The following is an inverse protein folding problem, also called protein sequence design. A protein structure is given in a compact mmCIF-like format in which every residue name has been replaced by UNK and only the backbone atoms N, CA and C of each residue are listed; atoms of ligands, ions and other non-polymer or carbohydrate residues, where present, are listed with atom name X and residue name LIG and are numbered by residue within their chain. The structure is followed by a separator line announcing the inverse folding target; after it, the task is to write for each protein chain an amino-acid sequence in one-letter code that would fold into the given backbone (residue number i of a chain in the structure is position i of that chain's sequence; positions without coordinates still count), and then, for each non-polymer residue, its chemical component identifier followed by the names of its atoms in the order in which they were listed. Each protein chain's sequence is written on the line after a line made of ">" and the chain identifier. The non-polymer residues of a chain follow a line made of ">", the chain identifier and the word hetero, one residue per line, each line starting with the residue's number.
data_IF_568560683834
#
_entry.id   IF_568560683834
#
_cell.length_a   1.000
_cell.length_b   1.000
_cell.length_c   1.000
_cell.angle_alpha   90.00
_cell.angle_beta   90.00
_cell.angle_gamma   90.00
#
_symmetry.space_group_name_H-M   'P 1'
#
loop_
_entity.id
_entity.type
_entity.pdbx_description
1 polymer ?
#
# COMPACT_ATOMS: atom_id res chain seq x y z
N UNK A 1 -2.02 -47.19 -18.33
CA UNK A 1 -2.05 -45.85 -18.48
C UNK A 1 -1.44 -45.27 -17.24
N UNK A 2 -0.76 -44.91 -18.03
CA UNK A 2 0.47 -43.93 -17.38
C UNK A 2 0.11 -42.31 -16.50
N UNK A 3 -0.19 -42.43 -15.52
CA UNK A 3 -0.44 -41.00 -14.96
C UNK A 3 0.87 -40.19 -15.64
N UNK A 4 1.23 -39.04 -16.07
CA UNK A 4 1.40 -38.20 -16.16
C UNK A 4 1.55 -37.03 -15.40
N UNK A 5 2.33 -37.30 -13.88
CA UNK A 5 2.41 -35.77 -13.27
C UNK A 5 2.80 -34.76 -14.36
N UNK A 6 2.57 -33.48 -14.37
CA UNK A 6 3.21 -32.46 -14.62
C UNK A 6 4.14 -32.00 -13.65
N UNK A 7 5.32 -31.06 -14.19
CA UNK A 7 5.96 -30.66 -13.47
C UNK A 7 5.81 -29.66 -12.62
N UNK A 8 4.57 -29.65 -12.42
CA UNK A 8 3.84 -28.12 -11.58
C UNK A 8 3.39 -28.79 -10.16
N UNK A 9 2.90 -30.00 -10.58
CA UNK A 9 2.17 -31.18 -9.40
C UNK A 9 3.36 -31.44 -8.51
N UNK A 10 4.45 -31.79 -8.78
CA UNK A 10 6.01 -32.38 -7.99
C UNK A 10 6.14 -30.76 -7.19
N UNK A 11 6.41 -29.77 -7.77
CA UNK A 11 6.62 -28.38 -7.07
C UNK A 11 5.63 -28.42 -6.44
N UNK A 12 3.87 -28.23 -6.26
CA UNK A 12 3.05 -27.92 -4.95
C UNK A 12 3.20 -28.94 -4.09
N UNK A 13 3.54 -29.88 -4.35
CA UNK A 13 4.06 -31.31 -3.37
C UNK A 13 5.01 -31.21 -2.54
N UNK A 14 6.02 -30.86 -3.52
CA UNK A 14 7.31 -30.17 -2.37
C UNK A 14 7.17 -29.18 -1.26
N UNK A 15 6.99 -28.27 -1.79
CA UNK A 15 6.36 -27.19 -1.04
C UNK A 15 5.50 -27.36 0.19
N UNK A 16 4.41 -27.99 0.32
CA UNK A 16 3.23 -28.62 1.62
C UNK A 16 4.26 -29.63 2.04
N UNK A 17 5.61 -30.24 1.90
CA UNK A 17 6.19 -31.29 2.75
C UNK A 17 6.95 -30.95 3.41
N UNK A 18 7.69 -29.20 2.86
CA UNK A 18 8.41 -28.93 3.93
C UNK A 18 7.90 -27.55 4.82
N UNK A 19 6.46 -27.39 4.65
CA UNK A 19 5.88 -26.23 5.91
C UNK A 19 5.63 -27.40 7.30
N UNK A 20 5.41 -28.71 6.95
CA UNK A 20 5.01 -29.48 7.94
C UNK A 20 5.95 -29.81 8.79
N UNK A 21 7.40 -29.92 8.69
CA UNK A 21 8.21 -30.06 9.43
C UNK A 21 8.60 -28.79 10.10
N UNK A 22 8.33 -27.75 10.09
CA UNK A 22 8.51 -26.38 10.47
C UNK A 22 7.55 -26.12 11.75
N UNK A 23 6.38 -26.94 11.68
CA UNK A 23 5.76 -26.72 12.83
C UNK A 23 5.83 -27.23 14.43
N UNK A 24 7.07 -27.73 14.50
CA UNK A 24 7.22 -28.32 15.17
C UNK A 24 7.98 -27.73 16.72
N UNK A 25 8.79 -26.79 16.36
CA UNK A 25 9.27 -26.33 17.26
C UNK A 25 9.47 -24.86 18.36
N UNK A 26 8.73 -24.29 18.94
CA UNK A 26 8.80 -23.07 19.71
C UNK A 26 7.36 -22.75 20.10
N UNK A 27 7.06 -23.26 21.46
CA UNK A 27 6.32 -22.54 22.20
C UNK A 27 7.16 -21.60 23.09
N UNK A 28 7.18 -20.16 22.73
CA UNK A 28 7.14 -18.98 24.36
C UNK A 28 5.62 -17.98 23.71
N UNK A 29 4.62 -18.64 24.34
CA UNK A 29 3.93 -17.92 25.20
C UNK A 29 4.10 -16.26 25.18
N UNK A 30 4.38 -15.61 24.34
CA UNK A 30 3.99 -14.32 24.35
C UNK A 30 3.03 -13.60 25.00
N UNK A 31 2.18 -13.32 26.04
CA UNK A 31 0.62 -13.06 25.89
C UNK A 31 0.44 -11.97 24.77
N UNK A 32 -0.60 -12.38 23.62
CA UNK A 32 -0.89 -12.14 22.35
C UNK A 32 -1.68 -10.90 23.31
N UNK A 33 -1.17 -9.55 23.16
CA UNK A 33 -2.20 -8.68 23.63
C UNK A 33 -3.56 -8.58 22.42
N UNK A 34 -4.47 -9.51 22.88
CA UNK A 34 -5.78 -9.51 22.02
C UNK A 34 -5.93 -7.83 21.57
N UNK A 35 -5.37 -7.18 20.81
CA UNK A 35 -6.07 -5.99 20.73
C UNK A 35 -7.33 -6.16 19.77
N UNK A 36 -8.58 -5.49 19.31
CA UNK A 36 -10.06 -5.32 18.55
C UNK A 36 -9.39 -4.57 17.34
N UNK A 37 -9.31 -4.57 16.75
CA UNK A 37 -9.13 -3.66 15.28
C UNK A 37 -10.24 -2.97 15.18
N UNK A 38 -10.58 -1.66 14.87
CA UNK A 38 -11.60 -0.70 14.79
C UNK A 38 -12.22 -0.60 12.46
N UNK A 39 -11.16 -1.31 12.14
CA UNK A 39 -11.69 -1.14 10.79
C UNK A 39 -12.93 -1.62 10.61
N UNK A 40 -13.18 -1.64 9.17
CA UNK A 40 -14.36 -1.93 8.53
C UNK A 40 -13.92 -3.99 8.14
N UNK A 41 -14.75 -4.83 8.00
CA UNK A 41 -14.75 -5.72 7.23
C UNK A 41 -14.33 -5.97 6.03
N UNK A 42 -14.10 -6.77 5.34
CA UNK A 42 -14.07 -6.74 3.74
C UNK A 42 -14.63 -7.19 2.68
N UNK A 43 -15.77 -5.83 2.42
CA UNK A 43 -17.17 -6.19 1.85
C UNK A 43 -16.72 -7.16 0.12
N UNK A 44 -15.59 -7.13 -0.22
CA UNK A 44 -15.30 -7.70 -1.84
C UNK A 44 -14.77 -9.28 -1.97
N UNK A 45 -14.62 -10.11 -0.71
CA UNK A 45 -13.87 -11.37 -0.38
C UNK A 45 -14.79 -12.18 -1.72
N UNK A 46 -16.60 -11.89 -1.25
CA UNK A 46 -17.28 -12.79 -2.15
C UNK A 46 -17.45 -12.61 -3.40
N UNK A 47 -17.20 -10.98 -3.70
CA UNK A 47 -17.69 -10.40 -5.13
C UNK A 47 -16.73 -11.23 -6.14
N UNK A 48 -15.05 -10.98 -5.07
CA UNK A 48 -14.06 -11.00 -6.11
C UNK A 48 -13.18 -12.51 -5.69
N UNK A 49 -14.05 -13.60 -5.84
CA UNK A 49 -13.05 -14.36 -5.03
C UNK A 49 -11.77 -15.61 -5.33
N UNK A 50 -11.51 -14.68 -6.49
CA UNK A 50 -10.12 -15.41 -7.44
C UNK A 50 -9.60 -14.13 -7.06
N UNK A 51 -9.39 -13.48 -6.75
CA UNK A 51 -8.42 -12.16 -6.24
C UNK A 51 -8.36 -11.94 -4.70
N UNK A 52 -7.03 -11.40 -4.65
CA UNK A 52 -6.77 -10.99 -3.17
C UNK A 52 -7.60 -9.50 -2.92
N UNK A 53 -8.21 -9.61 -1.82
CA UNK A 53 -9.22 -8.53 -1.55
C UNK A 53 -8.81 -7.87 0.12
N UNK A 54 -9.05 -7.06 0.44
CA UNK A 54 -9.15 -6.81 2.02
C UNK A 54 -9.41 -5.36 2.36
N UNK A 55 -8.89 -4.60 3.31
CA UNK A 55 -9.20 -3.29 3.44
C UNK A 55 -7.89 -2.80 3.93
N UNK A 56 -8.14 -1.30 3.59
CA UNK A 56 -6.35 -0.96 4.21
C UNK A 56 -6.62 0.58 4.53
N UNK A 57 -6.74 0.42 5.95
CA UNK A 57 -6.61 2.13 6.52
C UNK A 57 -5.08 2.82 6.25
N UNK A 58 -5.36 3.63 5.85
CA UNK A 58 -3.80 4.35 5.77
C UNK A 58 -4.14 6.01 6.25
N UNK A 59 -2.92 6.43 6.74
CA UNK A 59 -2.31 7.42 6.33
C UNK A 59 -1.53 7.69 5.49
N UNK A 60 -2.09 8.27 4.13
CA UNK A 60 -1.58 8.95 2.82
C UNK A 60 -0.77 10.01 2.91
N UNK A 61 0.46 10.11 2.94
CA UNK A 61 1.29 11.72 3.36
C UNK A 61 2.01 11.84 1.57
N UNK A 62 2.06 13.25 1.10
CA UNK A 62 2.76 13.55 0.42
C UNK A 62 4.30 14.38 0.72
N UNK A 63 5.59 14.20 0.60
CA UNK A 63 6.51 14.64 0.99
C UNK A 63 7.31 15.59 -0.15
N UNK A 64 7.15 17.07 -0.32
CA UNK A 64 7.41 17.58 -1.36
C UNK A 64 9.05 17.21 -1.08
N UNK A 65 9.67 16.55 -2.36
CA UNK A 65 11.09 16.56 -2.27
C UNK A 65 11.95 17.34 -3.91
N UNK A 66 12.79 17.60 -3.68
CA UNK A 66 13.86 18.21 -4.76
C UNK A 66 13.98 17.44 -5.98
N UNK A 67 13.45 17.56 -7.02
CA UNK A 67 13.56 16.39 -8.51
C UNK A 67 14.91 15.99 -8.21
N UNK A 68 15.78 16.84 -7.92
CA UNK A 68 17.02 16.63 -8.02
C UNK A 68 17.39 15.29 -6.74
N UNK A 69 16.94 15.28 -5.40
CA UNK A 69 17.13 14.51 -4.56
C UNK A 69 16.17 12.98 -4.88
N UNK A 70 15.04 13.40 -5.84
CA UNK A 70 14.47 12.28 -6.73
C UNK A 70 15.00 11.84 -7.12
N UNK A 71 15.71 12.48 -7.97
CA UNK A 71 16.66 11.58 -8.99
C UNK A 71 18.04 11.01 -8.49
N UNK A 72 18.54 11.49 -7.40
CA UNK A 72 19.48 11.00 -6.74
C UNK A 72 19.14 9.12 -6.12
N UNK A 73 17.79 9.27 -6.00
CA UNK A 73 17.02 7.83 -5.54
C UNK A 73 16.40 6.62 -5.92
N UNK A 74 15.76 7.54 -7.53
CA UNK A 74 15.40 6.83 -8.48
C UNK A 74 16.02 6.02 -9.26
N UNK A 75 16.35 4.92 -9.38
CA UNK A 75 17.16 3.93 -10.28
C UNK A 75 17.26 5.08 -12.10
N UNK A 76 18.35 5.52 -12.52
CA UNK A 76 18.48 6.50 -13.45
C UNK A 76 17.33 5.69 -14.90
N UNK A 77 17.15 4.71 -14.84
CA UNK A 77 16.75 4.23 -16.13
C UNK A 77 15.13 4.05 -16.12
N UNK A 78 14.35 4.97 -15.12
CA UNK A 78 13.20 5.09 -14.68
C UNK A 78 13.02 6.45 -14.67
N UNK A 79 11.96 7.29 -15.82
CA UNK A 79 11.70 8.56 -16.25
C UNK A 79 10.50 8.96 -14.83
N UNK A 80 10.54 10.37 -14.89
CA UNK A 80 9.34 10.76 -13.68
C UNK A 80 8.49 11.38 -14.50
N UNK A 81 7.76 11.59 -14.74
CA UNK A 81 6.14 11.79 -15.24
C UNK A 81 5.68 13.44 -14.54
N UNK A 82 7.02 14.57 -14.92
CA UNK A 82 6.46 15.71 -13.90
C UNK A 82 5.30 16.42 -14.71
N UNK A 83 5.73 16.24 -16.16
CA UNK A 83 3.99 16.39 -16.65
C UNK A 83 2.23 16.38 -16.03
N UNK A 84 2.94 14.57 -15.19
CA UNK A 84 1.73 13.89 -15.11
C UNK A 84 1.21 14.84 -13.68
N UNK A 85 1.95 14.85 -12.51
CA UNK A 85 1.70 15.08 -11.38
C UNK A 85 1.32 16.66 -11.38
N UNK A 86 1.81 17.62 -12.02
CA UNK A 86 1.75 18.95 -12.13
C UNK A 86 0.03 19.22 -13.07
N UNK A 87 -0.27 18.19 -13.85
CA UNK A 87 -1.65 17.86 -14.46
C UNK A 87 -2.59 18.14 -13.45
N UNK A 88 -2.49 16.84 -12.54
CA UNK A 88 -2.91 16.47 -11.20
C UNK A 88 -3.31 18.01 -9.96
N UNK A 89 -1.97 18.63 -9.97
CA UNK A 89 -1.66 19.59 -8.92
C UNK A 89 -1.03 20.51 -9.51
N UNK A 90 -1.37 21.66 -10.28
CA UNK A 90 -0.57 22.80 -10.85
C UNK A 90 -0.07 23.51 -9.98
N UNK A 91 0.00 23.92 -9.07
CA UNK A 91 0.58 24.73 -7.85
C UNK A 91 1.57 23.84 -7.08
N UNK A 92 1.48 22.81 -7.97
CA UNK A 92 2.99 21.76 -7.24
C UNK A 92 4.31 22.66 -6.97
N UNK A 93 5.06 22.68 -5.63
CA UNK A 93 6.19 23.32 -5.90
C UNK A 93 7.20 22.93 -7.21
N UNK A 94 7.55 24.79 -7.47
CA UNK A 94 8.69 24.02 -8.78
C UNK A 94 9.95 23.59 -8.83
N UNK A 95 10.55 22.85 -9.37
CA UNK A 95 11.50 21.69 -8.81
C UNK A 95 11.44 20.93 -7.71
N UNK A 96 10.23 20.75 -7.59
CA UNK A 96 10.17 19.72 -6.51
C UNK A 96 8.94 18.05 -7.13
N UNK A 97 9.32 17.11 -6.55
CA UNK A 97 8.28 15.70 -6.64
C UNK A 97 7.86 15.35 -5.84
N UNK A 98 6.52 14.90 -5.44
CA UNK A 98 5.72 13.92 -4.55
C UNK A 98 5.79 12.97 -4.43
N UNK A 99 7.02 12.92 -3.28
CA UNK A 99 7.14 11.66 -2.76
C UNK A 99 6.21 11.13 -1.66
N UNK A 100 5.25 9.79 -1.95
CA UNK A 100 4.24 9.20 -0.98
C UNK A 100 5.05 8.47 -0.13
N UNK A 101 4.67 8.62 1.64
CA UNK A 101 4.53 8.00 2.52
C UNK A 101 3.21 6.99 2.32
N UNK A 102 3.09 5.89 2.57
CA UNK A 102 1.50 4.94 2.96
C UNK A 102 2.22 4.04 4.12
N UNK A 103 1.35 4.57 5.42
CA UNK A 103 1.23 4.15 6.64
C UNK A 103 -0.24 3.38 6.89
N UNK A 104 0.00 1.80 6.40
CA UNK A 104 -1.37 1.37 6.29
C UNK A 104 -1.56 0.31 7.66
N UNK A 105 -2.91 -0.09 7.52
CA UNK A 105 -3.46 -1.20 8.59
C UNK A 105 -4.28 -1.40 7.56
N UNK A 106 -3.44 -3.15 6.89
CA UNK A 106 -4.22 -4.33 6.05
C UNK A 106 -5.01 -4.97 6.66
N UNK A 107 -6.35 -5.29 6.43
CA UNK A 107 -7.18 -5.78 7.41
C UNK A 107 -8.21 -6.70 6.82
N UNK A 108 -8.68 -7.97 7.29
CA UNK A 108 -9.33 -9.07 7.11
C UNK A 108 -9.16 -9.06 5.09
N UNK A 109 -7.64 -9.96 4.81
CA UNK A 109 -7.20 -9.73 3.87
C UNK A 109 -7.61 -11.03 3.19
N UNK A 110 -8.23 -11.58 2.29
CA UNK A 110 -9.19 -12.65 1.90
C UNK A 110 -8.60 -12.73 0.14
N UNK A 111 -8.25 -14.50 0.00
CA UNK A 111 -8.27 -15.04 -1.05
C UNK A 111 -9.43 -16.31 -1.03
N UNK A 112 -11.06 -15.64 -1.53
CA UNK A 112 -11.79 -16.29 -0.54
C UNK A 112 -12.03 -17.22 -1.52
N UNK A 113 -11.89 -17.88 -2.85
CA UNK A 113 -11.69 -18.82 -3.76
C UNK A 113 -11.17 -20.29 -3.00
N UNK A 114 -9.81 -19.84 -2.67
CA UNK A 114 -8.87 -20.64 -1.85
C UNK A 114 -8.44 -20.97 -0.13
N UNK A 115 -9.73 -20.34 0.06
CA UNK A 115 -9.84 -20.94 1.75
C UNK A 115 -8.59 -20.06 2.89
N UNK A 116 -7.85 -19.04 2.05
CA UNK A 116 -7.17 -18.49 2.34
C UNK A 116 -7.88 -16.79 3.11
N UNK A 117 -7.06 -16.87 4.25
CA UNK A 117 -7.25 -15.35 4.84
C UNK A 117 -5.83 -15.36 5.66
N UNK A 118 -5.34 -13.85 5.14
CA UNK A 118 -4.19 -13.70 5.59
C UNK A 118 -4.29 -12.29 7.43
N UNK A 119 -3.86 -12.95 8.05
CA UNK A 119 -3.91 -11.89 9.46
C UNK A 119 -3.69 -10.61 8.96
N UNK A 120 -4.50 -9.76 10.17
CA UNK A 120 -3.85 -8.64 9.92
C UNK A 120 -2.40 -8.36 10.26
N UNK A 121 -1.77 -7.16 9.52
CA UNK A 121 -0.64 -6.39 9.67
C UNK A 121 -0.45 -4.91 9.40
N UNK A 122 0.54 -4.28 9.87
CA UNK A 122 0.51 -3.09 9.30
C UNK A 122 1.78 -2.94 8.25
N UNK A 123 1.93 -1.73 7.97
CA UNK A 123 3.16 -1.75 7.06
C UNK A 123 3.58 0.31 6.74
N UNK A 124 4.75 0.67 6.47
CA UNK A 124 5.13 2.13 6.27
C UNK A 124 6.23 1.48 5.08
N UNK A 125 6.47 2.60 3.80
CA UNK A 125 7.11 2.96 3.30
C UNK A 125 6.88 4.29 2.45
N UNK A 126 8.60 4.13 1.84
CA UNK A 126 8.28 5.31 0.91
C UNK A 126 8.03 5.06 -0.53
N UNK A 127 7.55 5.59 -1.14
CA UNK A 127 7.00 5.32 -2.63
C UNK A 127 7.10 6.68 -3.34
N UNK A 128 7.69 6.52 -4.92
CA UNK A 128 7.66 6.86 -5.67
C UNK A 128 7.10 7.00 -7.15
N UNK A 129 6.22 7.83 -7.09
CA UNK A 129 4.78 7.70 -8.13
C UNK A 129 5.42 8.24 -9.52
N UNK A 130 4.65 7.88 -10.08
CA UNK A 130 4.26 8.71 -11.78
C UNK A 130 5.64 8.44 -12.36
N UNK A 131 6.20 7.40 -12.09
CA UNK A 131 7.61 6.73 -13.01
C UNK A 131 6.96 6.31 -14.27
N UNK A 132 7.92 6.16 -15.47
CA UNK A 132 7.67 6.02 -17.00
C UNK A 132 8.52 4.76 -16.92
N UNK A 133 8.38 3.52 -16.30
CA UNK A 133 8.78 2.43 -16.19
C UNK A 133 8.77 1.57 -17.58
N UNK A 134 7.37 2.16 -18.51
CA UNK A 134 7.44 1.40 -19.82
C UNK A 134 7.82 2.12 -20.86
N UNK A 135 8.74 3.44 -20.47
CA UNK A 135 9.58 4.14 -21.43
C UNK A 135 8.65 5.06 -22.59
N UNK A 136 7.65 5.05 -22.08
CA UNK A 136 6.25 5.50 -23.34
C UNK A 136 6.03 7.02 -23.23
N UNK A 137 6.42 7.71 -22.06
CA UNK A 137 5.98 8.85 -21.71
C UNK A 137 4.85 9.06 -21.54
N UNK A 138 3.67 7.67 -20.92
CA UNK A 138 2.92 8.21 -20.04
C UNK A 138 2.26 7.38 -19.26
N UNK A 139 2.62 5.95 -19.70
CA UNK A 139 2.49 5.00 -18.19
C UNK A 139 2.74 5.54 -17.10
N UNK A 140 1.95 5.50 -15.97
CA UNK A 140 2.66 5.67 -14.65
C UNK A 140 2.46 4.56 -13.67
N UNK A 141 3.95 4.51 -13.07
CA UNK A 141 3.78 3.39 -12.50
C UNK A 141 4.74 3.71 -10.97
N UNK A 142 4.09 3.10 -9.64
CA UNK A 142 4.80 3.68 -8.53
C UNK A 142 5.60 2.73 -8.22
N UNK A 143 7.20 3.33 -7.47
CA UNK A 143 8.17 2.47 -6.88
C UNK A 143 8.12 2.47 -6.14
N UNK A 144 7.87 1.05 -5.04
CA UNK A 144 8.07 0.88 -3.55
C UNK A 144 9.50 -0.07 -3.78
N UNK A 145 10.53 0.91 -3.20
CA UNK A 145 11.51 -0.36 -3.21
C UNK A 145 11.80 -1.01 -1.62
N UNK A 146 11.31 -0.51 -0.50
CA UNK A 146 11.13 -1.15 0.52
C UNK A 146 10.53 -0.50 1.73
N UNK A 147 9.64 -1.66 2.56
CA UNK A 147 8.50 -1.26 3.63
C UNK A 147 9.24 -1.79 4.58
N UNK A 148 8.81 -1.07 6.23
CA UNK A 148 8.45 -2.17 7.00
C UNK A 148 6.87 -2.56 7.49
N UNK A 149 7.14 -4.02 7.46
CA UNK A 149 5.53 -4.88 7.82
C UNK A 149 5.91 -5.58 8.86
N UNK A 150 4.66 -5.91 9.72
CA UNK A 150 4.57 -6.45 10.67
C UNK A 150 5.60 -7.78 10.95
N UNK A 151 6.27 -7.95 11.67
CA UNK A 151 7.09 -9.11 11.61
C UNK A 151 6.21 -10.50 12.38
N UNK A 152 5.27 -10.43 12.47
CA UNK A 152 4.44 -11.27 13.01
C UNK A 152 3.41 -11.87 11.88
N UNK A 153 3.73 -11.41 10.68
CA UNK A 153 2.89 -11.71 9.36
C UNK A 153 4.09 -12.26 8.10
N UNK A 154 4.66 -13.77 8.44
CA UNK A 154 5.24 -14.19 7.40
C UNK A 154 4.79 -14.02 6.31
N UNK A 155 3.22 -13.68 5.58
CA UNK A 155 2.71 -14.08 4.34
C UNK A 155 3.28 -12.83 3.59
N UNK A 156 2.45 -11.88 4.71
CA UNK A 156 3.27 -10.52 3.81
C UNK A 156 4.21 -10.10 4.28
N UNK A 157 5.24 -10.32 4.73
CA UNK A 157 6.59 -10.36 4.69
C UNK A 157 7.43 -11.05 3.23
N UNK A 158 6.82 -12.31 3.16
CA UNK A 158 7.50 -12.94 1.95
C UNK A 158 6.76 -12.77 0.75
N UNK A 159 5.45 -12.39 0.70
CA UNK A 159 4.48 -11.75 -0.12
C UNK A 159 5.13 -10.48 -0.85
N UNK A 160 5.54 -9.24 -0.10
CA UNK A 160 6.53 -7.78 -0.15
C UNK A 160 7.82 -8.42 -1.10
N UNK A 161 8.59 -9.36 -0.49
CA UNK A 161 9.98 -9.76 -0.78
C UNK A 161 9.60 -10.48 -2.01
N UNK A 162 8.95 -11.26 -2.48
CA UNK A 162 8.78 -11.62 -4.17
C UNK A 162 8.15 -10.48 -4.80
N UNK A 163 8.16 -9.59 -5.04
CA UNK A 163 8.30 -8.62 -5.69
C UNK A 163 9.52 -7.86 -6.08
N UNK A 164 10.50 -8.11 -4.80
CA UNK A 164 11.90 -7.71 -4.73
C UNK A 164 11.68 -6.29 -3.93
N UNK A 165 10.80 -6.48 -3.26
CA UNK A 165 10.85 -5.29 -1.78
C UNK A 165 11.72 -5.32 -1.18
N UNK A 166 12.65 -4.95 -0.26
CA UNK A 166 13.65 -4.99 0.63
C UNK A 166 12.81 -4.89 1.53
N UNK A 167 12.43 -5.73 2.66
CA UNK A 167 11.22 -5.86 3.91
C UNK A 167 11.92 -6.06 4.60
N UNK A 168 11.79 -5.34 5.82
CA UNK A 168 12.39 -5.07 7.34
C UNK A 168 11.45 -5.58 8.08
N UNK A 169 11.37 -6.81 8.77
CA UNK A 169 10.49 -6.93 10.19
C UNK A 169 10.49 -6.01 11.24
N UNK A 170 9.06 -5.42 11.78
CA UNK A 170 8.76 -4.16 12.27
C UNK A 170 7.91 -4.43 13.36
N UNK A 171 7.71 -4.14 14.37
CA UNK A 171 7.14 -3.85 15.36
C UNK A 171 6.27 -2.35 15.03
N UNK A 172 4.95 -2.11 15.89
CA UNK A 172 4.05 -0.79 15.32
C UNK A 172 3.40 -0.51 16.64
N UNK A 173 2.88 0.87 16.41
CA UNK A 173 2.34 1.49 17.14
C UNK A 173 1.39 2.55 17.31
N UNK A 174 -0.08 2.21 16.64
CA UNK A 174 -0.61 1.05 17.77
C UNK A 174 0.02 -0.21 16.62
N UNK A 175 -0.87 -1.02 17.51
CA UNK A 175 -0.48 -2.61 17.17
C UNK A 175 -2.09 -3.03 15.82
N UNK A 176 -2.67 -2.60 16.14
CA UNK A 176 -4.11 -3.62 15.53
C UNK A 176 -4.90 -2.01 14.97
N UNK A 177 -4.35 -1.02 15.01
CA UNK A 177 -5.38 0.33 13.97
C UNK A 177 -4.00 0.97 12.94
N UNK A 178 -4.43 1.42 11.98
CA UNK A 178 -3.85 2.50 11.41
C UNK A 178 -3.53 3.44 11.91
N UNK A 179 -3.32 4.09 13.18
CA UNK A 179 -2.73 4.87 13.67
C UNK A 179 -4.21 5.27 15.32
N UNK A 180 -3.84 5.57 16.22
CA UNK A 180 -4.00 5.93 17.92
C UNK A 180 -4.33 7.59 17.84
N UNK A 181 -5.05 7.65 18.36
CA UNK A 181 -5.64 9.04 18.99
C UNK A 181 -5.00 10.13 20.28
N UNK A 182 -3.65 10.76 19.88
CA UNK A 182 -3.09 11.13 20.90
C UNK A 182 -3.86 12.05 21.98
N UNK A 183 -3.37 12.57 23.01
CA UNK A 183 -4.30 13.40 24.02
C UNK A 183 -4.34 14.44 23.35
N UNK A 184 -3.63 15.00 23.17
CA UNK A 184 -3.51 16.71 22.00
C UNK A 184 -4.68 16.43 20.66
N UNK A 185 -5.16 15.62 20.27
CA UNK A 185 -6.20 15.08 19.51
C UNK A 185 -5.34 14.87 18.17
N UNK A 186 -4.14 14.59 18.11
CA UNK A 186 -3.39 14.22 16.92
C UNK A 186 -3.72 12.83 16.54
N UNK A 187 -3.31 12.33 15.49
CA UNK A 187 -3.22 10.89 15.43
C UNK A 187 -1.49 10.44 15.15
N UNK A 188 -1.60 9.34 15.39
CA UNK A 188 -0.12 8.76 15.94
C UNK A 188 0.03 7.11 14.80
N UNK A 189 1.25 7.21 14.53
CA UNK A 189 1.48 5.71 13.67
C UNK A 189 3.19 5.74 14.09
N UNK A 190 3.65 4.57 14.65
CA UNK A 190 4.89 4.15 14.59
C UNK A 190 5.43 2.49 13.98
N UNK A 191 6.31 3.07 13.47
CA UNK A 191 6.86 1.35 13.06
C UNK A 191 8.63 1.53 13.03
N UNK A 192 9.10 0.58 14.12
CA UNK A 192 10.01 0.17 14.47
C UNK A 192 10.67 -1.32 13.68
N UNK A 193 12.23 -0.73 12.54
CA UNK A 193 12.91 -2.66 13.13
C UNK A 193 13.61 -2.95 14.04
N UNK A 194 12.60 -4.98 13.88
CA UNK A 194 12.87 -5.71 15.10
C UNK A 194 14.68 -5.72 14.99
N UNK A 195 15.10 -5.75 13.75
CA UNK A 195 17.09 -6.46 13.57
C UNK A 195 17.93 -5.41 13.21
N UNK A 196 17.19 -3.56 12.33
CA UNK A 196 17.35 -3.11 12.11
C UNK A 196 17.54 -1.56 12.73
N UNK A 197 17.88 -0.13 12.13
CA UNK A 197 18.02 0.93 12.98
C UNK A 197 16.85 1.49 12.20
N UNK A 198 15.71 1.13 11.31
CA UNK A 198 14.89 1.38 10.57
C UNK A 198 13.57 1.89 11.28
N UNK A 199 13.14 3.25 11.12
CA UNK A 199 12.12 4.03 11.37
C UNK A 199 10.93 4.48 10.73
N UNK A 200 9.91 4.56 11.26
CA UNK A 200 9.03 5.77 10.70
C UNK A 200 8.13 5.81 11.50
N UNK A 201 8.04 7.09 11.87
CA UNK A 201 6.85 7.68 13.15
C UNK A 201 5.97 9.26 12.02
N UNK A 202 4.62 8.80 12.04
CA UNK A 202 3.52 9.91 11.37
C UNK A 202 3.07 10.88 12.94
N UNK A 203 2.84 11.97 12.96
CA UNK A 203 2.03 12.89 13.39
C UNK A 203 1.47 13.77 13.14
N UNK A 204 -0.10 13.61 12.99
CA UNK A 204 -1.09 14.21 11.72
C UNK A 204 -2.07 14.36 12.45
N UNK A 205 -2.62 15.91 12.27
CA UNK A 205 -3.68 16.57 12.91
C UNK A 205 -5.01 16.76 11.68
N UNK A 206 -5.73 16.46 12.25
CA UNK A 206 -7.05 16.90 11.40
C UNK A 206 -7.08 18.39 10.75
N UNK A 207 -7.07 18.55 9.59
CA UNK A 207 -7.48 19.89 9.02
C UNK A 207 -8.60 20.51 9.41
N UNK A 208 -8.56 21.82 9.60
CA UNK A 208 -10.04 22.33 9.91
C UNK A 208 -11.58 22.16 8.65
N UNK A 209 -10.61 22.60 7.63
CA UNK A 209 -11.28 22.64 5.97
C UNK A 209 -10.06 21.64 5.35
N UNK A 210 -11.25 20.34 4.41
CA UNK A 210 -10.54 19.71 3.08
C UNK A 210 -9.56 20.81 2.57
N UNK A 211 -10.17 22.03 2.27
CA UNK A 211 -9.80 23.24 1.10
C UNK A 211 -8.19 23.54 1.77
N UNK A 212 -7.94 23.56 2.97
CA UNK A 212 -6.49 24.12 3.34
C UNK A 212 -5.50 22.99 3.08
N UNK A 213 -5.88 21.43 2.47
CA UNK A 213 -4.91 20.79 1.83
C UNK A 213 -4.63 21.04 0.68
N UNK A 214 -3.34 21.45 0.22
CA UNK A 214 -2.90 21.45 -0.94
C UNK A 214 -3.30 20.38 -2.01
N UNK A 215 -3.15 19.48 -1.87
CA UNK A 215 -3.55 17.85 -2.52
C UNK A 215 -4.79 17.27 -2.60
N UNK A 216 -5.17 17.37 -3.64
CA UNK A 216 -6.90 16.93 -4.15
C UNK A 216 -6.87 15.60 -3.71
N UNK A 217 -7.82 14.56 -3.10
CA UNK A 217 -7.70 13.47 -3.08
C UNK A 217 -7.94 12.87 -4.55
N UNK A 218 -7.61 13.14 -5.49
CA UNK A 218 -7.52 12.62 -7.08
C UNK A 218 -6.12 12.60 -6.98
N UNK A 219 -5.42 13.15 -6.46
CA UNK A 219 -3.83 13.03 -6.52
C UNK A 219 -4.04 11.32 -5.50
N UNK A 220 -4.23 11.22 -4.70
CA UNK A 220 -4.44 10.07 -3.96
C UNK A 220 -4.92 9.36 -4.57
N UNK A 221 -5.96 9.24 -5.37
CA UNK A 221 -6.35 8.11 -6.20
C UNK A 221 -5.64 8.09 -7.03
N UNK A 222 -4.92 8.47 -7.96
CA UNK A 222 -4.47 8.41 -8.70
C UNK A 222 -2.91 7.78 -8.60
N UNK A 223 -2.34 8.50 -7.73
CA UNK A 223 -0.83 7.37 -7.03
C UNK A 223 -1.29 6.22 -6.71
N UNK A 224 -2.34 5.90 -5.67
CA UNK A 224 -2.62 4.77 -5.01
C UNK A 224 -2.90 3.72 -6.25
N UNK A 225 -3.45 3.97 -7.24
CA UNK A 225 -4.12 2.69 -8.32
C UNK A 225 -2.76 2.74 -9.28
N UNK A 226 -1.87 3.09 -8.84
CA UNK A 226 -0.54 3.01 -9.95
C UNK A 226 0.02 1.81 -10.10
N UNK A 227 0.30 0.71 -11.36
CA UNK A 227 1.10 -0.18 -10.41
C UNK A 227 2.18 0.21 -10.21
N UNK A 228 2.47 -1.24 -8.56
CA UNK A 228 3.50 -0.67 -7.98
C UNK A 228 4.53 -1.92 -8.33
N UNK A 229 5.90 -1.53 -8.04
CA UNK A 229 6.82 -2.65 -8.53
C UNK A 229 8.01 -1.98 -7.40
N UNK A 230 8.94 -3.22 -7.40
CA UNK A 230 10.08 -2.33 -6.60
C UNK A 230 11.49 -3.39 -7.62
N UNK A 231 11.68 -4.36 -8.37
CA UNK A 231 12.67 -5.05 -8.85
C UNK A 231 12.25 -4.83 -11.00
N UNK A 232 10.72 -4.41 -11.20
CA UNK A 232 10.56 -3.57 -12.94
C UNK A 232 9.89 -4.87 -13.30
N UNK A 233 10.68 -6.17 -12.82
CA UNK A 233 9.88 -7.64 -13.53
C UNK A 233 8.37 -8.13 -13.29
N UNK A 234 8.37 -8.11 -11.64
CA UNK A 234 6.70 -7.83 -11.48
C UNK A 234 6.16 -6.52 -10.45
N UNK A 235 4.83 -7.06 -11.31
CA UNK A 235 4.30 -5.36 -10.80
C UNK A 235 2.88 -5.93 -10.22
N UNK A 236 2.68 -5.54 -8.98
CA UNK A 236 0.96 -5.44 -8.04
C UNK A 236 0.24 -4.48 -9.06
N UNK A 237 -0.91 -5.12 -9.31
CA UNK A 237 -1.67 -4.49 -9.73
C UNK A 237 -3.25 -4.37 -8.54
N UNK A 238 -2.88 -3.16 -7.38
CA UNK A 238 -3.85 -2.71 -5.77
C UNK A 238 -4.75 -2.04 -6.27
N UNK A 239 -5.59 -2.14 -6.94
CA UNK A 239 -6.98 -1.73 -7.23
C UNK A 239 -7.82 -0.98 -6.04
N UNK A 240 -7.80 0.18 -5.43
CA UNK A 240 -7.84 1.05 -3.96
C UNK A 240 -9.47 1.66 -4.41
N UNK A 241 -11.03 1.48 -3.84
CA UNK A 241 -12.03 1.94 -4.29
C UNK A 241 -12.78 2.77 -3.50
N UNK A 242 -12.63 4.27 -4.09
CA UNK A 242 -12.98 5.74 -3.03
C UNK A 242 -14.19 5.95 -3.38
N UNK A 243 -14.89 5.53 -3.85
CA UNK A 243 -16.64 5.45 -3.86
C UNK A 243 -17.58 4.40 -3.29
N UNK A 244 -17.40 3.68 -2.00
CA UNK A 244 -18.08 2.72 -1.25
C UNK A 244 -18.29 3.58 -0.05
N UNK A 245 -19.00 2.27 0.62
CA UNK A 245 -19.66 3.18 2.32
C UNK A 245 -18.16 3.15 2.63
N UNK A 246 -17.12 2.66 2.81
CA UNK A 246 -15.99 3.03 3.71
C UNK A 246 -15.07 4.44 3.22
N UNK A 247 -15.58 4.77 2.23
CA UNK A 247 -15.10 6.29 1.54
C UNK A 247 -15.90 7.37 1.23
N UNK A 248 -17.09 6.92 1.99
CA UNK A 248 -18.06 8.17 1.76
C UNK A 248 -19.26 8.33 3.13
N UNK A 249 -19.65 10.14 3.30
CA UNK A 249 -20.36 9.82 3.97
C UNK A 249 -19.47 10.54 5.72
N UNK A 250 -20.00 9.71 6.52
CA UNK A 250 -19.28 9.88 7.57
C UNK A 250 -18.19 8.96 7.70
N UNK A 251 -17.67 8.13 6.76
CA UNK A 251 -16.26 7.47 6.27
C UNK A 251 -15.54 8.01 5.47
N UNK A 252 -15.94 9.27 4.91
CA UNK A 252 -15.28 10.06 4.37
C UNK A 252 -13.75 10.14 4.19
N UNK A 253 -12.48 10.23 3.43
CA UNK A 253 -11.06 10.85 3.67
C UNK A 253 -11.10 12.04 4.34
N UNK A 254 -10.37 11.96 5.41
CA UNK A 254 -9.96 12.71 6.42
C UNK A 254 -8.58 13.56 6.02
N UNK A 255 -8.77 14.70 5.78
CA UNK A 255 -7.33 15.49 5.15
C UNK A 255 -6.59 15.55 6.69
N UNK A 256 -5.72 15.60 6.40
CA UNK A 256 -4.42 15.97 7.81
C UNK A 256 -3.27 16.66 7.71
N UNK A 257 -2.47 17.09 8.16
CA UNK A 257 -1.47 17.91 8.42
C UNK A 257 -0.36 17.66 9.50
N UNK A 258 0.59 17.49 9.66
CA UNK A 258 1.76 17.39 10.45
C UNK A 258 3.27 16.85 9.91
N UNK A 259 3.58 16.02 10.86
CA UNK A 259 5.26 15.56 10.30
C UNK A 259 5.31 14.25 10.50
N UNK A 260 6.46 14.01 9.19
CA UNK A 260 6.91 12.74 9.45
C UNK A 260 7.99 12.33 9.38
N UNK A 261 8.78 11.04 10.75
CA UNK A 261 10.03 11.27 10.90
C UNK A 261 10.49 9.79 10.21
N UNK A 262 11.29 9.61 9.23
CA UNK A 262 12.17 8.07 9.19
C UNK A 262 13.63 8.48 8.91
N UNK A 263 13.85 7.09 9.64
CA UNK A 263 14.84 6.52 9.04
C UNK A 263 15.05 5.29 8.63
N UNK A 264 14.87 4.82 6.47
CA UNK A 264 14.55 4.08 6.28
C UNK A 264 14.77 4.15 4.75
N UNK A 265 15.05 2.97 3.95
CA UNK A 265 15.55 2.83 2.55
C UNK A 265 14.44 4.44 2.03
N UNK A 266 15.09 4.86 0.88
CA UNK A 266 16.23 4.81 0.56
C UNK A 266 16.77 6.14 1.36
N UNK A 267 16.39 6.83 2.61
CA UNK A 267 16.89 7.65 3.54
C UNK A 267 17.32 7.33 5.04
N UNK A 268 18.11 5.89 5.17
CA UNK A 268 18.73 5.03 6.29
C UNK A 268 19.89 5.76 6.67
N UNK A 269 20.51 6.62 6.14
CA UNK A 269 21.78 7.39 6.51
C UNK A 269 21.93 8.04 7.33
N UNK A 270 20.54 8.82 7.89
CA UNK A 270 20.52 9.54 8.68
C UNK A 270 18.58 9.98 9.33
N UNK A 271 18.53 10.11 10.25
CA UNK A 271 16.97 10.08 10.15
C UNK A 271 17.09 11.39 10.03
N UNK A 272 15.64 11.49 9.21
CA UNK A 272 15.02 12.79 8.41
C UNK A 272 13.50 12.94 9.10
N UNK A 273 13.38 14.03 9.69
CA UNK A 273 12.27 14.70 9.77
C UNK A 273 11.72 15.78 8.58
N UNK A 274 10.70 16.02 8.06
CA UNK A 274 9.99 16.82 7.28
C UNK A 274 8.45 16.72 7.65
N UNK A 275 7.96 18.26 8.24
CA UNK A 275 7.34 19.11 9.08
C UNK A 275 6.88 19.55 7.95
N UNK A 276 5.11 20.59 8.20
CA UNK A 276 4.33 20.38 6.83
C UNK A 276 3.74 19.77 6.42
N UNK A 277 3.71 18.57 6.49
CA UNK A 277 3.60 17.45 5.41
C UNK A 277 1.85 17.06 5.73
N UNK A 278 1.18 17.18 4.08
CA UNK A 278 -0.14 17.22 3.89
C UNK A 278 -0.43 16.16 3.29
N UNK A 279 -1.34 15.10 4.03
CA UNK A 279 -2.65 13.84 3.61
C UNK A 279 -3.89 13.77 3.83
N UNK A 280 -3.97 12.14 3.71
CA UNK A 280 -5.17 12.16 3.90
C UNK A 280 -5.20 10.86 4.79
N UNK A 281 -6.08 10.41 5.66
CA UNK A 281 -6.46 9.35 6.61
C UNK A 281 -7.86 8.42 5.81
N UNK A 282 -8.05 7.54 5.10
CA UNK A 282 -8.48 6.65 4.63
C UNK A 282 -8.15 5.66 4.52
N UNK A 283 -9.34 4.69 5.27
CA UNK A 283 -10.06 3.20 4.57
C UNK A 283 -10.68 2.80 3.15
N UNK A 284 -9.79 2.41 2.93
CA UNK A 284 -10.14 1.91 1.18
C UNK A 284 -10.74 0.27 0.51
N UNK A 285 -11.25 -0.15 0.56
CA UNK A 285 -11.22 -1.52 0.26
C UNK A 285 -10.74 -1.67 -1.08
N UNK A 286 -9.75 -2.66 -1.43
CA UNK A 286 -8.97 -2.77 -2.56
C UNK A 286 -9.15 -4.80 -2.93
N UNK A 287 -9.07 -4.58 -4.68
CA UNK A 287 -8.58 -5.87 -5.29
C UNK A 287 -7.58 -6.22 -5.80
N UNK A 288 -6.42 -7.02 -5.81
CA UNK A 288 -5.39 -7.34 -5.85
C UNK A 288 -5.12 -7.82 -6.86
N UNK A 289 -3.97 -7.36 -7.93
CA UNK A 289 -3.81 -8.41 -9.14
C UNK A 289 -2.18 -8.43 -8.96
N UNK A 290 -2.31 -10.09 -8.21
CA UNK A 290 -0.81 -10.10 -8.01
C UNK A 290 0.23 -10.86 -9.37
N UNK A 291 1.42 -10.50 -8.93
CA UNK A 291 2.17 -11.31 -9.87
C UNK A 291 2.07 -11.01 -12.12
N UNK A 292 1.67 -9.59 -12.10
CA UNK A 292 1.66 -8.87 -13.28
C UNK A 292 3.00 -8.73 -13.91
N UNK A 293 3.16 -8.98 -15.62
CA UNK A 293 4.48 -9.13 -15.86
C UNK A 293 4.30 -7.04 -15.78
N UNK A 294 5.40 -6.43 -15.42
CA UNK A 294 5.16 -4.76 -15.71
C UNK A 294 5.29 -4.47 -16.59
N UNK A 295 5.43 -5.19 -18.21
CA UNK A 295 5.14 -4.48 -18.99
C UNK A 295 3.75 -4.71 -20.08
N UNK A 296 3.16 -5.26 -19.22
CA UNK A 296 1.71 -5.64 -19.65
C UNK A 296 0.44 -4.35 -18.79
N UNK A 297 1.16 -4.05 -17.88
CA UNK A 297 0.73 -2.47 -17.83
C UNK A 297 0.79 -1.47 -18.21
N UNK A 298 1.67 -1.93 -19.46
CA UNK A 298 1.77 -0.64 -20.39
C UNK A 298 0.23 0.11 -20.60
N UNK A 299 0.10 1.55 -20.58
CA UNK A 299 -1.25 1.84 -20.90
C UNK A 299 -2.67 2.12 -20.04
N UNK A 300 -1.93 1.28 -18.76
CA UNK A 300 -2.82 1.47 -17.34
C UNK A 300 -3.12 2.92 -16.97
N UNK A 301 -4.72 3.29 -17.07
CA UNK A 301 -4.79 4.51 -16.69
C UNK A 301 -5.57 4.08 -15.38
N UNK A 302 -5.07 3.54 -14.37
CA UNK A 302 -6.04 3.30 -13.27
C UNK A 302 -7.45 2.69 -13.73
N UNK A 303 -8.34 2.58 -12.89
CA UNK A 303 -9.80 2.60 -13.16
C UNK A 303 -10.45 3.32 -13.99
N UNK A 304 -9.69 4.20 -14.05
CA UNK A 304 -10.00 5.63 -15.72
C UNK A 304 -11.20 5.04 -16.21
N UNK A 305 -12.51 5.45 -15.68
CA UNK A 305 -13.89 4.80 -16.37
C UNK A 305 -14.70 4.52 -14.53
N UNK A 306 -15.80 3.76 -14.78
CA UNK A 306 -16.48 3.86 -13.87
C UNK A 306 -15.81 3.10 -12.85
N UNK A 307 -14.76 2.38 -12.21
CA UNK A 307 -14.64 1.39 -11.64
C UNK A 307 -13.55 2.13 -10.48
N UNK A 308 -13.51 3.65 -10.31
CA UNK A 308 -13.49 4.19 -8.86
C UNK A 308 -15.03 3.56 -7.81
N UNK A 309 -16.27 3.20 -8.56
CA UNK A 309 -17.25 3.25 -7.63
C UNK A 309 -17.51 1.89 -8.05
N UNK A 310 -17.72 0.59 -7.23
CA UNK A 310 -18.38 -0.23 -6.86
C UNK A 310 -19.55 0.14 -7.30
N UNK A 311 -20.47 -0.11 -7.91
CA UNK A 311 -21.38 0.05 -8.62
C UNK A 311 -22.47 -1.37 -8.53
N UNK A 312 -22.66 -1.62 -7.44
CA UNK A 312 -23.83 -2.44 -7.24
C UNK A 312 -25.59 -2.00 -7.76
N UNK A 313 -25.94 -2.03 -8.43
CA UNK A 313 -26.73 -1.63 -9.34
C UNK A 313 -26.60 -2.42 -10.65
N UNK A 314 -26.17 -3.96 -11.07
CA UNK A 314 -27.14 -4.80 -11.75
C UNK A 314 -28.43 -4.46 -11.61
N UNK A 315 -28.98 -3.41 -12.21
CA UNK A 315 -30.63 -4.00 -13.02
C UNK A 315 -30.82 -4.85 -13.68
N UNK A 316 -31.23 -5.76 -12.39
CA UNK A 316 -32.16 -7.26 -13.45
C UNK A 316 -33.12 -6.41 -13.58
N UNK A 317 -33.02 -6.94 -15.53
CA UNK A 317 -33.99 -5.90 -16.39
C UNK A 317 -33.25 -4.96 -17.10
N UNK A 318 -32.49 -5.31 -18.05
CA UNK A 318 -32.65 -5.21 -19.62
C UNK A 318 -31.86 -5.99 -20.74
N UNK A 319 -32.92 -6.72 -20.94
CA UNK A 319 -32.55 -7.19 -22.01
C UNK A 319 -32.60 -6.11 -23.08
N UNK A 320 -31.14 -6.17 -24.07
CA UNK A 320 -31.27 -6.06 -25.78
C UNK A 320 -30.19 -5.44 -26.12
#
# INVERSE_FOLDING_TARGET
>A
MALRLSLLQVFAAAILASFSLLLAHGESAATVRSCTTHDHHNTLAELFPNSATGVLNATLAIIPISLETARRLIPPQYGILERAYRALVPSFPEGMYPLMVQAAHDHDVQLRAYGITIDDFSRVGFEFPLLDLAGDGYSSFRWAPAQLISATNPIALEGSRAYGTLVTPAKYEPLCDAYHRLANGHTYFRGVGLDSSDLFELEMARLSHAALNPYPLELFKNITNQPTFANATSCDNMIRLFNTSMTVGANAPVHVHGRVRARAFPFQEAEKEWTDIYGVQVATPFIENNYLECRSMRGYSGTGGPGDSYVHEANVNDEL
#
